data_IF_849169025827
#
_entry.id   IF_849169025827
#
_cell.length_a   1.000
_cell.length_b   1.000
_cell.length_c   1.000
_cell.angle_alpha   90.00
_cell.angle_beta   90.00
_cell.angle_gamma   90.00
#
_symmetry.space_group_name_H-M   'P 1'
#
loop_
_entity.id
_entity.type
_entity.pdbx_description
1 polymer ?
#
# COMPACT_ATOMS: atom_id res chain seq x y z
N UNK A 1 -0.69 -19.95 32.91
CA UNK A 1 0.18 -19.21 31.79
C UNK A 1 -0.20 -17.93 31.01
N UNK A 2 0.80 -17.28 31.28
CA UNK A 2 1.07 -15.98 30.74
C UNK A 2 0.22 -16.08 29.48
N UNK A 3 -0.47 -14.69 28.62
CA UNK A 3 -0.82 -14.58 27.22
C UNK A 3 0.14 -14.08 27.04
N UNK A 4 0.95 -14.66 26.17
CA UNK A 4 2.00 -14.12 25.03
C UNK A 4 0.93 -13.21 23.71
N UNK A 5 1.44 -11.96 24.28
CA UNK A 5 0.58 -11.10 23.68
C UNK A 5 1.79 -10.96 22.38
N UNK A 6 0.86 -11.53 20.99
CA UNK A 6 1.96 -11.60 20.28
C UNK A 6 2.47 -10.45 19.25
N UNK A 7 3.55 -10.10 19.50
CA UNK A 7 3.97 -8.89 18.44
C UNK A 7 3.43 -8.96 17.00
N UNK A 8 3.37 -7.79 16.75
CA UNK A 8 2.64 -7.42 15.38
C UNK A 8 3.65 -8.40 14.23
N UNK A 9 3.33 -9.31 13.61
CA UNK A 9 3.39 -9.90 12.29
C UNK A 9 3.29 -9.27 11.28
N UNK A 10 3.63 -9.48 10.06
CA UNK A 10 3.74 -10.04 8.50
C UNK A 10 1.70 -9.52 8.59
N UNK A 11 1.82 -10.92 8.72
CA UNK A 11 -0.05 -11.02 8.70
C UNK A 11 -0.63 -10.31 9.10
N UNK A 12 -0.70 -9.05 10.01
CA UNK A 12 -1.32 -8.38 10.49
C UNK A 12 -1.60 -7.29 9.40
N UNK A 13 -1.23 -7.21 8.47
CA UNK A 13 -0.64 -5.92 6.86
C UNK A 13 -1.93 -6.63 6.54
N UNK A 14 -2.59 -7.60 6.14
CA UNK A 14 -3.33 -8.30 5.65
C UNK A 14 -5.22 -7.87 6.03
N UNK A 15 -5.62 -7.29 5.05
CA UNK A 15 -6.83 -6.08 5.33
C UNK A 15 -7.35 -5.47 4.98
N UNK A 16 -8.42 -4.68 5.11
CA UNK A 16 -8.37 -3.14 4.58
C UNK A 16 -7.84 -2.36 4.95
N UNK A 17 -7.52 -1.00 4.40
CA UNK A 17 -6.32 0.15 5.25
C UNK A 17 -6.91 1.64 4.13
N UNK A 18 -6.89 2.48 5.40
CA UNK A 18 -7.16 3.92 5.02
C UNK A 18 -5.44 4.37 4.45
N UNK A 19 -5.49 4.94 3.79
CA UNK A 19 -4.35 5.68 3.21
C UNK A 19 -4.94 7.76 3.21
N UNK A 20 -3.57 8.14 4.00
CA UNK A 20 -3.86 9.75 3.88
C UNK A 20 -3.80 10.00 2.36
N UNK A 21 -3.40 9.58 1.52
CA UNK A 21 -2.91 9.96 -0.19
C UNK A 21 -4.03 9.86 -0.56
N UNK A 22 -5.05 11.39 -1.12
CA UNK A 22 -6.24 10.96 -1.80
C UNK A 22 -7.19 10.27 -1.19
N UNK A 23 -7.21 10.14 0.06
CA UNK A 23 -8.71 9.20 0.80
C UNK A 23 -8.82 7.72 0.45
N UNK A 24 -6.97 7.28 -0.12
CA UNK A 24 -7.38 5.93 -0.57
C UNK A 24 -7.75 4.80 0.24
N UNK A 25 -8.37 3.84 -0.52
CA UNK A 25 -8.61 2.67 0.47
C UNK A 25 -8.28 1.08 -0.21
N UNK A 26 -6.87 0.87 0.53
CA UNK A 26 -6.48 -0.37 -0.49
C UNK A 26 -6.47 -1.62 0.38
N UNK A 27 -6.82 -2.90 -0.39
CA UNK A 27 -7.01 -3.81 0.20
C UNK A 27 -5.52 -4.92 0.06
N UNK A 28 -5.04 -4.96 1.28
CA UNK A 28 -3.81 -5.78 1.58
C UNK A 28 -4.18 -7.42 0.95
N UNK A 29 -3.68 -7.98 0.32
CA UNK A 29 -3.65 -9.47 0.45
C UNK A 29 -2.60 -10.48 0.12
N UNK A 30 -2.55 -11.71 0.43
CA UNK A 30 -1.56 -12.36 0.12
C UNK A 30 -1.35 -12.80 -1.77
N UNK A 31 -0.06 -12.85 -2.20
CA UNK A 31 0.27 -12.55 -3.60
C UNK A 31 1.42 -13.77 -3.21
N UNK A 32 0.87 -15.10 -3.47
CA UNK A 32 2.51 -15.91 -3.26
C UNK A 32 3.41 -16.10 -1.84
N UNK A 33 4.67 -15.63 -2.01
CA UNK A 33 5.34 -15.06 -1.17
C UNK A 33 5.57 -13.32 -0.78
N UNK A 34 4.39 -13.09 -1.58
CA UNK A 34 4.48 -11.41 -1.26
C UNK A 34 3.01 -11.16 -0.67
N UNK A 35 2.73 -9.78 -1.26
CA UNK A 35 1.55 -8.98 -0.84
C UNK A 35 1.09 -8.16 -2.22
N UNK A 36 0.08 -8.16 -1.95
CA UNK A 36 -0.69 -7.30 -3.11
C UNK A 36 -1.39 -6.17 -2.41
N UNK A 37 -1.36 -4.95 -3.00
CA UNK A 37 -1.69 -4.08 -2.08
C UNK A 37 -2.86 -3.75 -3.75
N UNK A 38 -4.35 -3.73 -3.48
CA UNK A 38 -5.49 -3.27 -4.45
C UNK A 38 -6.14 -2.10 -4.08
N UNK A 39 -5.87 -1.13 -4.91
CA UNK A 39 -6.69 0.01 -4.59
C UNK A 39 -8.03 -0.06 -4.91
N UNK A 40 -8.91 -0.03 -3.86
CA UNK A 40 -10.60 -0.28 -3.85
C UNK A 40 -11.68 1.16 -3.98
N UNK A 41 -11.25 2.08 -3.39
CA UNK A 41 -11.48 3.55 -3.23
C UNK A 41 -10.50 4.76 -3.42
N UNK A 42 -10.98 5.96 -3.36
CA UNK A 42 -10.54 6.92 -3.52
C UNK A 42 -11.23 8.12 -4.22
N UNK A 43 -10.24 9.21 -4.06
CA UNK A 43 -11.00 10.53 -4.39
C UNK A 43 -11.49 10.78 -6.10
N UNK A 44 -10.31 9.84 -7.24
CA UNK A 44 -10.28 10.31 -8.12
C UNK A 44 -11.40 8.54 -8.75
N UNK A 45 -11.51 8.07 -7.79
CA UNK A 45 -12.34 7.13 -8.17
C UNK A 45 -13.80 7.25 -7.89
N UNK A 46 -13.97 8.00 -6.72
CA UNK A 46 -15.33 8.22 -6.23
C UNK A 46 -15.99 9.24 -7.25
N UNK A 47 -15.29 9.96 -7.89
CA UNK A 47 -15.23 11.63 -8.79
C UNK A 47 -15.83 10.67 -10.39
N UNK A 48 -15.09 9.55 -10.52
CA UNK A 48 -15.33 8.88 -12.10
C UNK A 48 -14.75 7.12 -11.70
N UNK A 49 -15.81 6.29 -11.66
CA UNK A 49 -15.37 5.09 -11.55
C UNK A 49 -14.70 4.53 -12.49
N UNK A 50 -15.09 5.14 -13.51
CA UNK A 50 -14.04 4.32 -14.75
C UNK A 50 -12.46 5.06 -14.74
N UNK A 51 -11.89 6.55 -13.94
CA UNK A 51 -10.86 6.91 -13.46
C UNK A 51 -9.92 5.61 -14.11
N UNK A 52 -8.76 5.99 -15.02
CA UNK A 52 -7.10 5.79 -15.40
C UNK A 52 -6.62 6.21 -14.70
N UNK A 53 -5.34 5.67 -14.87
CA UNK A 53 -4.04 6.04 -14.22
C UNK A 53 -3.74 6.38 -14.92
N UNK A 54 -4.15 7.47 -15.59
CA UNK A 54 -3.53 8.82 -16.64
C UNK A 54 -2.18 9.00 -16.11
N UNK A 55 -1.66 9.35 -15.48
CA UNK A 55 -0.44 9.99 -14.48
C UNK A 55 0.47 8.79 -14.95
N UNK A 56 0.96 7.56 -15.03
CA UNK A 56 1.74 6.65 -15.35
C UNK A 56 2.68 7.30 -16.56
N UNK A 57 3.87 7.29 -16.46
CA UNK A 57 5.25 7.72 -17.52
C UNK A 57 4.94 6.69 -18.48
N UNK A 58 4.72 5.50 -18.23
CA UNK A 58 4.90 4.75 -19.60
C UNK A 58 3.21 4.86 -20.49
N UNK A 59 3.24 5.25 -21.40
CA UNK A 59 1.87 5.56 -22.10
C UNK A 59 0.52 4.28 -22.37
N UNK A 60 1.33 2.98 -22.27
CA UNK A 60 0.96 2.01 -22.39
C UNK A 60 0.15 1.35 -21.41
N UNK A 61 0.32 1.97 -19.96
CA UNK A 61 0.02 1.74 -18.72
C UNK A 61 -1.70 2.80 -18.33
N UNK A 62 -1.30 3.97 -18.89
CA UNK A 62 -2.43 5.00 -18.71
C UNK A 62 -3.40 4.83 -18.84
N UNK A 63 -3.84 3.76 -19.77
CA UNK A 63 -5.62 3.33 -19.76
C UNK A 63 -6.03 2.20 -18.97
N UNK A 64 -5.45 1.64 -18.06
CA UNK A 64 -5.44 0.65 -17.15
C UNK A 64 -6.29 1.89 -15.81
N UNK A 65 -7.33 0.83 -15.54
CA UNK A 65 -8.72 1.26 -14.56
C UNK A 65 -7.50 1.22 -13.37
N UNK A 66 -8.23 2.46 -12.31
CA UNK A 66 -7.40 3.03 -10.94
C UNK A 66 -8.05 1.77 -9.75
N UNK A 67 -9.08 1.97 -10.39
CA UNK A 67 -9.95 0.84 -9.44
C UNK A 67 -9.50 -0.77 -9.66
N UNK A 68 -9.05 -1.59 -8.30
CA UNK A 68 -8.37 -2.72 -8.27
C UNK A 68 -6.92 -3.04 -9.01
N UNK A 69 -6.60 -1.46 -8.79
CA UNK A 69 -5.02 -2.00 -9.27
C UNK A 69 -4.15 -1.98 -8.19
N UNK A 70 -3.18 -3.52 -8.23
CA UNK A 70 -2.31 -3.43 -7.70
C UNK A 70 -1.30 -2.40 -7.54
N UNK A 71 -0.78 -1.63 -6.66
CA UNK A 71 -0.09 -0.86 -6.21
C UNK A 71 1.19 -1.47 -5.54
N UNK A 72 1.05 -2.58 -5.11
CA UNK A 72 2.35 -3.26 -4.27
C UNK A 72 3.62 -4.31 -5.42
N UNK A 73 4.56 -4.24 -5.29
CA UNK A 73 5.64 -5.43 -5.54
C UNK A 73 6.52 -5.66 -4.92
N UNK A 74 7.16 -7.29 -5.03
CA UNK A 74 8.09 -7.40 -4.74
C UNK A 74 8.82 -7.17 -2.79
N UNK A 75 7.58 -7.32 -2.07
CA UNK A 75 7.74 -7.19 -0.79
C UNK A 75 8.22 -8.65 -0.33
N UNK A 76 8.89 -8.24 0.50
CA UNK A 76 9.57 -9.47 1.34
C UNK A 76 9.22 -9.40 2.85
N UNK A 77 9.01 -10.46 4.15
CA UNK A 77 8.12 -10.78 4.98
C UNK A 77 9.30 -10.51 5.85
N UNK A 78 8.92 -9.12 6.95
CA UNK A 78 10.05 -9.14 7.84
C UNK A 78 9.32 -9.25 9.31
N UNK A 79 10.60 -8.65 10.25
CA UNK A 79 9.87 -9.17 11.76
C UNK A 79 9.03 -8.11 12.24
N UNK A 80 8.52 -7.25 11.98
CA UNK A 80 7.16 -6.24 11.92
C UNK A 80 6.58 -5.72 11.33
N UNK A 81 6.22 -6.54 10.00
CA UNK A 81 5.93 -5.98 8.80
C UNK A 81 6.64 -6.38 7.55
N UNK A 82 6.85 -6.08 6.28
CA UNK A 82 7.27 -6.32 4.88
C UNK A 82 8.23 -5.04 4.27
N UNK A 83 8.68 -5.73 3.65
CA UNK A 83 10.41 -4.83 3.18
C UNK A 83 10.88 -4.83 1.87
N UNK A 84 11.90 -4.13 1.57
CA UNK A 84 12.50 -4.17 0.38
C UNK A 84 11.59 -4.57 -0.83
N UNK A 85 10.17 -3.90 -0.98
CA UNK A 85 9.17 -3.98 -2.02
C UNK A 85 9.08 -2.62 -2.50
N UNK A 86 8.30 -2.62 -3.48
CA UNK A 86 8.38 -0.75 -4.32
C UNK A 86 6.43 -1.02 -4.56
N UNK A 87 6.64 0.90 -3.89
CA UNK A 87 4.93 0.92 -4.29
C UNK A 87 4.36 2.15 -4.94
N UNK A 88 3.79 1.92 -5.98
CA UNK A 88 3.38 2.86 -6.70
C UNK A 88 2.43 3.86 -6.71
N UNK A 89 2.37 5.01 -6.99
CA UNK A 89 1.69 6.28 -6.48
C UNK A 89 1.01 6.73 -7.56
N UNK A 90 -0.36 6.23 -7.91
CA UNK A 90 -0.88 6.87 -9.53
C UNK A 90 -1.67 8.32 -9.14
N UNK A 91 -1.46 9.01 -8.10
CA UNK A 91 -1.44 10.25 -8.23
C UNK A 91 -0.37 11.54 -8.31
N UNK A 92 0.63 10.23 -8.60
CA UNK A 92 1.91 11.19 -9.12
C UNK A 92 2.34 10.26 -10.43
N UNK A 93 1.65 9.33 -10.77
CA UNK A 93 2.75 8.04 -11.76
C UNK A 93 3.84 7.94 -11.16
N UNK A 94 4.06 7.59 -10.14
CA UNK A 94 5.43 7.89 -9.54
C UNK A 94 5.81 6.20 -8.64
N UNK A 95 7.16 5.64 -8.79
CA UNK A 95 6.77 4.20 -7.96
C UNK A 95 8.43 4.58 -6.85
N UNK A 96 7.66 4.30 -5.78
CA UNK A 96 8.92 4.30 -4.35
C UNK A 96 8.97 3.34 -4.10
N UNK A 97 10.52 2.89 -3.37
CA UNK A 97 10.85 2.15 -2.43
C UNK A 97 9.86 1.99 -1.12
N UNK A 98 9.68 0.45 -0.82
CA UNK A 98 8.47 0.59 0.41
C UNK A 98 9.27 0.05 1.21
N UNK A 99 8.75 0.25 2.25
CA UNK A 99 8.79 -0.29 3.57
C UNK A 99 7.38 -0.39 4.54
N UNK A 100 6.91 -1.36 5.09
CA UNK A 100 5.23 -1.27 5.54
C UNK A 100 5.86 -1.25 7.12
N UNK A 101 5.38 -1.17 8.45
CA UNK A 101 5.67 -1.27 9.81
C UNK A 101 4.26 -2.03 10.46
N UNK A 102 3.97 -2.46 11.02
CA UNK A 102 3.06 -2.89 11.56
C UNK A 102 3.32 -2.10 13.32
N UNK A 103 2.34 -1.18 13.58
CA UNK A 103 2.17 -0.37 14.69
C UNK A 103 1.68 -1.15 15.69
N UNK A 104 0.33 -0.96 15.66
CA UNK A 104 -0.43 -2.57 16.13
C UNK A 104 -1.70 -3.15 15.22
N UNK A 105 -2.78 -3.85 15.50
CA UNK A 105 -3.74 -4.47 15.01
C UNK A 105 -4.40 -3.16 14.19
N UNK A 106 -4.68 -1.78 14.15
CA UNK A 106 -4.89 -1.23 13.50
C UNK A 106 -4.05 -0.08 12.74
N UNK A 107 -2.89 -0.06 12.98
CA UNK A 107 -2.02 1.19 12.56
C UNK A 107 -0.86 0.54 11.48
N UNK A 108 -0.43 0.97 10.57
CA UNK A 108 0.51 0.55 10.09
C UNK A 108 1.52 1.50 9.25
N UNK A 109 2.59 2.10 9.02
CA UNK A 109 3.53 2.84 8.62
C UNK A 109 3.80 2.30 7.38
N UNK A 110 3.51 3.33 6.22
CA UNK A 110 4.05 3.12 4.72
C UNK A 110 5.41 4.14 4.89
N UNK A 111 6.69 3.76 4.74
CA UNK A 111 7.60 4.18 4.40
C UNK A 111 7.98 4.53 2.65
N UNK A 112 8.14 4.99 2.40
CA UNK A 112 8.18 5.49 0.39
C UNK A 112 9.39 6.46 0.64
N UNK A 113 10.54 5.70 -0.77
CA UNK A 113 11.52 6.64 -0.76
C UNK A 113 11.81 6.36 -2.32
N UNK A 114 12.06 7.86 -2.63
CA UNK A 114 12.70 7.95 -4.59
C UNK A 114 14.26 7.48 -4.72
N UNK A 115 15.19 7.96 -2.95
CA UNK A 115 16.30 7.36 -2.63
C UNK A 115 16.59 7.88 -1.28
N UNK A 116 16.90 7.36 -0.73
CA UNK A 116 17.96 7.52 0.85
C UNK A 116 18.75 8.70 0.85
N UNK A 117 17.91 10.12 1.38
CA UNK A 117 17.11 9.92 2.57
C UNK A 117 15.62 10.22 2.01
N UNK A 118 15.45 10.39 0.74
CA UNK A 118 14.45 11.30 -0.17
C UNK A 118 12.99 10.30 0.15
N UNK A 119 12.72 10.26 1.65
CA UNK A 119 11.43 9.12 2.12
C UNK A 119 10.54 10.52 2.46
N UNK A 120 9.61 9.58 2.64
CA UNK A 120 8.11 10.09 2.99
C UNK A 120 7.40 8.81 3.87
N UNK A 121 6.95 9.35 4.90
CA UNK A 121 6.19 8.25 5.99
C UNK A 121 4.54 8.26 6.12
N UNK A 122 4.17 8.20 6.03
CA UNK A 122 2.50 7.91 5.71
C UNK A 122 2.29 6.86 7.29
N UNK A 123 1.35 7.35 7.69
CA UNK A 123 0.44 6.42 8.28
C UNK A 123 -0.70 6.03 7.87
N UNK A 124 -1.38 4.21 7.99
CA UNK A 124 -2.56 4.11 7.50
C UNK A 124 -3.25 3.44 8.40
N UNK A 125 -4.66 3.50 8.62
CA UNK A 125 -5.65 3.26 9.62
C UNK A 125 -7.03 1.73 8.78
N UNK A 126 -6.85 1.09 9.83
CA UNK A 126 -7.81 -0.25 9.05
C UNK A 126 -8.72 0.05 9.11
N UNK A 127 -9.67 0.09 7.86
CA UNK A 127 -10.75 0.17 7.40
C UNK A 127 -11.62 -0.37 8.50
N UNK A 128 -12.91 -0.17 8.51
CA UNK A 128 -13.91 -1.21 9.30
C UNK A 128 -15.09 -1.17 8.35
#
# INVERSE_FOLDING_TARGET
MAALLAAPSADTAIGTWHSPTKHGVIQISKCGSTICGNLRDGDDIRANADARDSNNSDSALKGRPLKGLNIFSGFTPAADGWENGQVYDPSKGKTYSGKITIKDANTLSLRGCIFVPLCRTDTWTRAR
#
